data_IF_268007532998
#
_entry.id   IF_268007532998
#
_cell.length_a   1.000
_cell.length_b   1.000
_cell.length_c   1.000
_cell.angle_alpha   90.00
_cell.angle_beta   90.00
_cell.angle_gamma   90.00
#
_symmetry.space_group_name_H-M   'P 1'
#
loop_
_entity.id
_entity.type
_entity.pdbx_description
1 polymer ?
#
# COMPACT_ATOMS: atom_id res chain seq x y z
N UNK A 1 21.19 -30.45 22.06
CA UNK A 1 20.97 -29.58 21.07
C UNK A 1 20.73 -27.89 21.39
N UNK A 2 22.00 -27.46 21.03
CA UNK A 2 22.15 -25.80 21.21
C UNK A 2 21.53 -24.87 21.10
N UNK A 3 20.35 -24.38 21.79
CA UNK A 3 19.83 -23.02 20.81
C UNK A 3 21.12 -21.85 20.81
N UNK A 4 21.17 -21.37 19.97
CA UNK A 4 21.96 -19.87 19.88
C UNK A 4 20.83 -18.76 19.46
N UNK A 5 21.21 -17.63 20.11
CA UNK A 5 20.25 -16.49 19.47
C UNK A 5 21.39 -15.69 18.70
N UNK A 6 20.89 -14.44 17.60
CA UNK A 6 21.88 -13.75 16.52
C UNK A 6 20.13 -12.56 16.31
N UNK A 7 20.85 -11.72 16.23
CA UNK A 7 20.83 -10.55 16.16
C UNK A 7 20.36 -10.47 14.22
N UNK A 8 19.12 -9.80 13.64
CA UNK A 8 19.65 -9.32 11.80
C UNK A 8 20.54 -8.00 12.26
N UNK A 9 20.94 -7.79 11.09
CA UNK A 9 22.07 -6.89 10.49
C UNK A 9 20.68 -5.44 10.84
N UNK A 10 21.21 -4.70 11.17
CA UNK A 10 20.28 -2.76 10.22
C UNK A 10 20.14 -2.90 8.91
N UNK A 11 18.82 -2.60 8.46
CA UNK A 11 18.59 -2.61 7.02
C UNK A 11 17.67 -1.21 6.67
N UNK A 12 18.37 -0.39 6.28
CA UNK A 12 17.81 1.14 6.32
C UNK A 12 16.40 0.22 4.82
N UNK A 13 15.51 0.69 5.11
CA UNK A 13 14.12 1.39 4.32
C UNK A 13 13.76 1.91 3.36
N UNK A 14 13.65 2.57 2.34
CA UNK A 14 12.96 3.88 1.88
C UNK A 14 11.09 2.99 2.31
N UNK A 15 10.86 4.41 2.87
CA UNK A 15 9.11 3.97 2.75
C UNK A 15 8.50 5.29 2.45
N UNK A 16 7.48 5.88 1.77
CA UNK A 16 6.31 6.75 1.74
C UNK A 16 4.92 6.64 1.54
N UNK A 17 4.54 7.31 2.02
CA UNK A 17 2.88 7.38 2.42
C UNK A 17 2.00 8.42 1.31
N UNK A 18 1.24 6.81 1.19
CA UNK A 18 -0.26 7.99 0.04
C UNK A 18 -0.66 8.32 0.81
N UNK A 19 -1.11 9.73 0.62
CA UNK A 19 -2.22 10.38 0.87
C UNK A 19 -3.10 11.06 -0.74
N UNK A 20 -3.39 10.00 -1.34
CA UNK A 20 -4.29 10.34 -2.38
C UNK A 20 -3.42 11.34 -4.14
N UNK A 21 -4.37 11.35 -4.11
CA UNK A 21 -3.57 11.82 -6.05
C UNK A 21 -2.41 12.42 -5.81
N UNK A 22 -2.13 13.41 -5.39
CA UNK A 22 -0.88 14.44 -5.64
C UNK A 22 0.18 13.55 -5.21
N UNK A 23 -0.07 12.41 -4.10
CA UNK A 23 1.23 11.56 -3.48
C UNK A 23 1.34 10.71 -5.04
N UNK A 24 0.70 10.34 -5.44
CA UNK A 24 0.05 9.15 -6.58
C UNK A 24 1.35 9.41 -7.23
N UNK A 25 1.36 10.77 -8.32
CA UNK A 25 2.51 10.89 -9.11
C UNK A 25 3.78 10.86 -8.44
N UNK A 26 4.09 10.97 -7.50
CA UNK A 26 5.45 11.27 -6.74
C UNK A 26 5.76 9.72 -6.64
N UNK A 27 4.82 8.76 -6.16
CA UNK A 27 4.72 7.57 -5.74
C UNK A 27 5.10 6.58 -7.21
N UNK A 28 4.23 7.34 -8.44
CA UNK A 28 4.77 6.44 -9.71
C UNK A 28 6.14 6.61 -10.22
N UNK A 29 6.36 7.98 -9.78
CA UNK A 29 8.12 8.09 -10.40
C UNK A 29 9.23 7.46 -9.23
N UNK A 30 8.88 7.37 -7.92
CA UNK A 30 9.96 6.55 -7.56
C UNK A 30 9.16 4.96 -7.27
N UNK A 31 8.27 4.47 -7.25
CA UNK A 31 7.92 3.26 -7.85
C UNK A 31 6.82 2.67 -9.03
N UNK A 32 7.97 2.52 -10.30
CA UNK A 32 7.37 2.63 -11.39
C UNK A 32 6.18 1.10 -11.68
N UNK A 33 5.27 1.49 -12.12
CA UNK A 33 4.49 0.32 -12.43
C UNK A 33 3.30 0.16 -11.66
N UNK A 34 2.96 1.65 -10.55
CA UNK A 34 1.73 1.54 -9.92
C UNK A 34 0.75 1.94 -10.50
N UNK A 35 -0.21 1.96 -9.92
CA UNK A 35 -1.47 2.17 -10.91
C UNK A 35 -2.47 2.86 -9.86
N UNK A 36 -2.61 4.21 -10.04
CA UNK A 36 -4.08 4.82 -9.38
C UNK A 36 -5.59 4.84 -9.86
N UNK A 37 -5.98 3.84 -8.74
CA UNK A 37 -7.75 3.92 -8.48
C UNK A 37 -8.34 5.00 -8.40
N UNK A 38 -9.29 5.68 -9.64
CA UNK A 38 -9.72 6.95 -8.63
C UNK A 38 -11.14 6.78 -7.82
N UNK A 39 -11.58 7.76 -7.39
CA UNK A 39 -12.88 7.72 -6.39
C UNK A 39 -13.78 6.77 -7.13
N UNK A 40 -14.40 5.94 -7.12
CA UNK A 40 -16.14 5.58 -8.10
C UNK A 40 -15.79 4.97 -9.18
N UNK A 41 -14.31 4.72 -9.49
CA UNK A 41 -13.89 3.69 -10.58
C UNK A 41 -14.15 2.64 -10.40
N UNK A 42 -14.71 1.28 -11.13
CA UNK A 42 -14.54 -0.14 -11.01
C UNK A 42 -13.16 -0.91 -11.06
N UNK A 43 -12.63 -1.39 -9.90
CA UNK A 43 -11.39 -2.38 -9.77
C UNK A 43 -11.52 -3.45 -9.55
N UNK A 44 -10.81 -5.03 -9.56
CA UNK A 44 -11.33 -6.26 -9.03
C UNK A 44 -10.44 -6.02 -7.85
N UNK A 45 -9.66 -5.29 -7.40
CA UNK A 45 -9.09 -5.10 -5.85
C UNK A 45 -10.06 -4.13 -5.11
N UNK A 46 -11.02 -4.05 -5.17
CA UNK A 46 -12.19 -3.60 -4.31
C UNK A 46 -12.66 -4.40 -3.42
N UNK A 47 -13.20 -3.79 -2.11
CA UNK A 47 -14.05 -4.68 -1.30
C UNK A 47 -15.20 -5.19 -1.22
N UNK A 48 -15.94 -6.02 -1.61
CA UNK A 48 -17.58 -6.01 -1.38
C UNK A 48 -18.12 -5.27 -1.33
N UNK A 49 -17.45 -4.04 -0.10
CA UNK A 49 -18.61 -3.16 0.51
C UNK A 49 -18.63 -1.85 -0.05
N UNK A 50 -17.54 -1.74 -1.23
CA UNK A 50 -17.82 -0.47 -2.05
C UNK A 50 -18.22 -0.73 -3.16
N UNK A 51 -19.01 -2.20 -3.59
CA UNK A 51 -20.26 -1.96 -4.46
C UNK A 51 -22.03 -1.94 -3.83
N UNK A 52 -22.32 -0.92 -4.41
CA UNK A 52 -23.63 -1.12 -4.19
C UNK A 52 -24.60 -2.02 -4.06
N UNK A 53 -25.22 -2.68 -2.90
CA UNK A 53 -25.87 -4.07 -2.58
C UNK A 53 -27.17 -4.06 -3.85
N UNK A 54 -27.45 -3.24 -4.26
CA UNK A 54 -29.07 -3.31 -4.72
C UNK A 54 -28.67 -3.42 -6.52
N UNK A 55 -27.45 -2.47 -7.20
CA UNK A 55 -27.50 -2.69 -8.40
C UNK A 55 -25.56 -3.36 -9.00
N UNK A 56 -24.99 -3.63 -7.88
CA UNK A 56 -23.39 -3.73 -7.93
C UNK A 56 -22.79 -3.05 -8.46
N UNK A 57 -23.12 -2.01 -8.41
CA UNK A 57 -22.46 -0.52 -8.96
C UNK A 57 -21.72 0.22 -7.88
N UNK A 58 -20.42 0.16 -8.55
CA UNK A 58 -19.38 1.16 -7.85
C UNK A 58 -19.79 3.04 -7.71
N UNK A 59 -20.30 3.74 -6.51
CA UNK A 59 -20.60 4.99 -6.92
C UNK A 59 -19.25 5.94 -5.79
N UNK A 60 -19.23 6.80 -5.88
CA UNK A 60 -18.18 7.71 -5.43
C UNK A 60 -18.38 8.15 -3.85
N UNK A 61 -19.31 7.66 -3.64
CA UNK A 61 -19.42 7.90 -1.85
C UNK A 61 -19.26 6.73 -1.51
N UNK A 62 -19.31 5.78 -1.72
CA UNK A 62 -18.47 4.31 -1.01
C UNK A 62 -17.43 3.57 -1.45
N UNK A 63 -17.12 4.36 -2.56
CA UNK A 63 -15.49 3.80 -3.01
C UNK A 63 -14.09 4.60 -3.33
N UNK A 64 -13.77 4.62 -2.39
CA UNK A 64 -12.23 5.81 -2.18
C UNK A 64 -11.53 5.29 -3.05
N UNK A 65 -10.63 6.01 -3.31
CA UNK A 65 -9.59 5.85 -4.20
C UNK A 65 -8.53 5.24 -3.31
N UNK A 66 -7.55 4.53 -4.48
CA UNK A 66 -6.51 3.32 -3.92
C UNK A 66 -5.69 3.72 -4.72
N UNK A 67 -4.38 2.89 -4.05
CA UNK A 67 -3.61 2.74 -5.34
C UNK A 67 -3.02 1.51 -5.06
N UNK A 68 -3.00 1.00 -6.29
CA UNK A 68 -2.44 -0.38 -6.64
C UNK A 68 -0.70 -0.67 -6.77
N UNK A 69 0.18 -1.64 -5.80
CA UNK A 69 1.57 -1.37 -6.52
C UNK A 69 1.72 -3.40 -6.41
N UNK A 70 2.71 -3.27 -7.15
CA UNK A 70 3.53 -4.84 -7.27
C UNK A 70 4.01 -5.22 -5.82
N UNK A 71 3.38 -5.95 -5.27
CA UNK A 71 3.90 -6.68 -3.69
C UNK A 71 4.63 -8.12 -4.28
N UNK A 72 5.10 -8.69 -3.10
CA UNK A 72 5.86 -9.69 -3.37
C UNK A 72 4.55 -11.07 -3.23
N UNK A 73 3.55 -10.68 -3.14
CA UNK A 73 2.70 -11.75 -3.20
C UNK A 73 1.40 -11.46 -4.38
N UNK A 74 1.81 -10.42 -5.77
CA UNK A 74 1.55 -9.73 -6.57
C UNK A 74 0.56 -8.56 -6.45
N UNK A 75 -0.28 -8.66 -7.30
CA UNK A 75 -0.70 -7.12 -7.27
C UNK A 75 -1.81 -7.00 -5.86
N UNK A 76 -1.32 -5.38 -4.92
CA UNK A 76 -1.49 -5.35 -3.94
C UNK A 76 -2.08 -3.87 -4.13
N UNK A 77 -3.50 -4.05 -3.76
CA UNK A 77 -4.31 -2.76 -2.76
C UNK A 77 -3.71 -1.97 -1.90
N UNK A 78 -3.68 -0.40 -1.88
CA UNK A 78 -2.75 0.64 -0.71
C UNK A 78 -3.94 1.65 -0.51
N UNK A 79 -3.97 1.76 0.49
CA UNK A 79 -5.20 2.99 0.99
C UNK A 79 -4.87 4.02 1.54
N UNK A 80 -5.41 5.62 1.02
CA UNK A 80 -4.87 6.53 1.53
C UNK A 80 -4.73 6.69 3.21
N UNK A 81 -3.34 7.00 3.64
CA UNK A 81 -2.72 6.41 5.11
C UNK A 81 -1.72 5.59 5.09
N UNK A 82 -2.11 4.40 4.35
CA UNK A 82 -0.76 3.51 4.33
C UNK A 82 0.29 4.03 3.58
N UNK A 83 1.48 3.30 4.59
CA UNK A 83 2.87 3.54 3.98
C UNK A 83 3.26 2.60 2.92
N UNK A 84 3.95 2.57 2.34
CA UNK A 84 4.60 1.94 0.91
C UNK A 84 6.34 1.56 1.41
N UNK A 85 6.32 0.75 1.66
CA UNK A 85 8.07 -0.22 2.18
C UNK A 85 9.05 -0.44 1.09
N UNK A 86 9.86 -0.07 0.42
CA UNK A 86 10.59 -0.75 -0.36
C UNK A 86 12.06 -1.16 0.78
N UNK A 87 11.94 -2.52 0.70
CA UNK A 87 13.56 -3.33 1.09
C UNK A 87 13.88 -3.68 0.41
N UNK A 88 15.31 -2.92 -0.53
CA UNK A 88 15.72 -3.77 -1.65
C UNK A 88 14.86 -3.44 -2.82
N UNK A 89 14.93 -4.98 -3.29
CA UNK A 89 13.63 -5.10 -4.37
C UNK A 89 12.48 -5.55 -3.98
N UNK A 90 11.94 -5.50 -2.55
CA UNK A 90 11.16 -6.41 -1.94
C UNK A 90 10.20 -4.96 -1.56
N UNK A 91 9.09 -4.98 -2.15
CA UNK A 91 7.53 -3.73 -1.96
C UNK A 91 6.78 -4.57 -1.36
N UNK A 92 6.25 -3.91 -0.14
CA UNK A 92 5.51 -4.06 1.10
C UNK A 92 4.38 -2.61 1.39
N UNK A 93 3.75 -2.86 2.10
CA UNK A 93 2.76 -1.92 2.50
C UNK A 93 2.51 -2.30 4.34
N UNK A 94 2.24 -1.14 4.73
CA UNK A 94 1.15 -1.66 5.99
C UNK A 94 0.87 -0.22 6.38
N UNK A 95 -0.35 -0.32 7.31
CA UNK A 95 -1.25 1.20 7.82
C UNK A 95 0.52 1.37 8.87
N UNK A 96 -0.48 3.01 8.87
CA UNK A 96 -0.13 3.79 9.47
C UNK A 96 1.05 3.50 11.16
N UNK A 97 0.03 2.77 11.78
CA UNK A 97 0.24 2.14 12.97
C UNK A 97 0.64 0.95 13.01
N UNK A 98 0.91 0.29 12.32
CA UNK A 98 1.90 -0.62 12.49
C UNK A 98 3.41 0.00 11.59
N UNK A 99 3.37 0.94 11.02
CA UNK A 99 4.76 1.60 10.60
C UNK A 99 5.40 1.93 11.30
N UNK A 100 4.57 3.10 12.67
CA UNK A 100 4.91 3.91 13.61
C UNK A 100 5.66 2.72 14.64
N UNK A 101 4.95 1.63 14.53
CA UNK A 101 5.69 1.02 16.11
C UNK A 101 6.77 -0.33 15.08
N UNK A 102 6.80 -0.10 14.09
CA UNK A 102 8.17 -0.95 13.40
C UNK A 102 9.28 0.06 13.11
N UNK A 103 9.15 0.91 12.54
CA UNK A 103 10.27 1.51 12.05
C UNK A 103 10.71 3.39 12.64
N UNK A 104 12.22 3.40 12.48
CA UNK A 104 12.59 4.85 13.43
C UNK A 104 12.76 5.31 11.61
N UNK A 105 12.76 7.16 12.11
CA UNK A 105 13.19 7.88 10.96
C UNK A 105 15.26 7.50 11.57
N UNK A 106 16.18 7.83 10.72
CA UNK A 106 17.24 7.58 10.49
C UNK A 106 17.97 9.08 10.59
#
# INVERSE_FOLDING_TARGET
>A
MTVKTFRKKPVDVEAVKFTGWSSAVEIQTWLPGTLFVPRGYEHHLRYKREYDRSNGNVYPEIAPSFLVIASAAGPARVDEGDWIIKDGEIVSFCNTSTFTQTYEAV
#
